data_IF_743238960323
#
_entry.id   IF_743238960323
#
_cell.length_a   1.000
_cell.length_b   1.000
_cell.length_c   1.000
_cell.angle_alpha   90.00
_cell.angle_beta   90.00
_cell.angle_gamma   90.00
#
_symmetry.space_group_name_H-M   'P 1'
#
loop_
_entity.id
_entity.type
_entity.pdbx_description
1 polymer ?
#
# COMPACT_ATOMS: atom_id res chain seq x y z
N UNK A 1 33.37 54.76 24.43
CA UNK A 1 33.76 54.04 23.27
C UNK A 1 34.29 52.27 23.88
N UNK A 2 34.75 51.28 22.84
CA UNK A 2 34.45 49.86 22.87
C UNK A 2 32.79 49.94 22.69
N UNK A 3 32.83 48.42 21.47
CA UNK A 3 33.69 47.48 20.86
C UNK A 3 32.34 46.87 19.76
N UNK A 4 32.65 47.29 18.30
CA UNK A 4 31.85 46.80 17.10
C UNK A 4 32.81 45.39 17.02
N UNK A 5 32.09 44.05 17.64
CA UNK A 5 32.42 42.64 17.02
C UNK A 5 31.92 42.55 16.12
N UNK A 6 32.45 42.23 14.52
CA UNK A 6 32.19 41.64 13.26
C UNK A 6 30.92 40.01 13.80
N UNK A 7 30.23 39.46 13.08
CA UNK A 7 29.03 38.57 12.77
C UNK A 7 29.54 38.62 11.53
N UNK A 8 30.26 37.94 10.68
CA UNK A 8 30.37 37.68 9.11
C UNK A 8 29.52 36.15 8.99
N UNK A 9 28.82 36.39 7.84
CA UNK A 9 28.42 35.55 6.62
C UNK A 9 28.98 33.73 7.24
N UNK A 10 27.28 33.56 7.53
CA UNK A 10 27.47 31.39 7.05
C UNK A 10 26.15 31.48 6.10
N UNK A 11 26.39 32.20 4.77
CA UNK A 11 26.06 31.72 3.59
C UNK A 11 26.37 30.31 3.30
N UNK A 12 25.28 29.29 4.12
CA UNK A 12 25.40 28.12 3.24
C UNK A 12 24.19 27.85 2.68
N UNK A 13 24.81 27.39 1.15
CA UNK A 13 23.92 27.06 0.03
C UNK A 13 23.00 26.02 -0.21
N UNK A 14 21.86 26.92 0.12
CA UNK A 14 20.21 26.05 -0.15
C UNK A 14 20.23 25.87 -1.11
N UNK A 15 20.79 24.62 -1.71
CA UNK A 15 20.08 24.51 -2.68
C UNK A 15 18.79 24.54 -3.38
N UNK A 16 18.60 25.34 -4.34
CA UNK A 16 17.17 25.41 -5.15
C UNK A 16 16.90 24.63 -6.03
N UNK A 17 16.34 23.24 -5.75
CA UNK A 17 16.43 21.69 -6.68
C UNK A 17 15.35 21.15 -6.12
N UNK A 18 14.48 21.96 -5.36
CA UNK A 18 13.27 20.70 -4.75
C UNK A 18 11.85 21.79 -5.39
N UNK A 19 11.85 22.04 -6.72
CA UNK A 19 10.52 22.27 -7.43
C UNK A 19 10.02 21.03 -7.95
N UNK A 20 8.65 20.64 -7.93
CA UNK A 20 7.65 20.27 -8.58
C UNK A 20 8.26 18.73 -8.69
N UNK A 21 7.33 17.82 -8.03
CA UNK A 21 6.83 16.47 -7.94
C UNK A 21 5.44 16.48 -6.94
N UNK A 22 4.78 17.43 -6.71
CA UNK A 22 3.41 17.41 -5.95
C UNK A 22 2.40 17.55 -7.20
N UNK A 23 2.52 18.12 -8.40
CA UNK A 23 1.68 18.62 -9.47
C UNK A 23 1.40 17.41 -10.43
N UNK A 24 1.83 16.22 -10.32
CA UNK A 24 1.38 15.78 -11.45
C UNK A 24 -0.02 14.76 -10.97
N UNK A 25 0.19 14.67 -10.34
CA UNK A 25 -1.32 13.68 -9.79
C UNK A 25 -2.45 14.70 -9.95
N UNK A 26 -2.23 15.86 -9.67
CA UNK A 26 -3.21 16.65 -8.36
C UNK A 26 -3.66 18.24 -9.85
N UNK A 27 -2.89 17.69 -10.73
CA UNK A 27 -3.79 19.28 -11.89
C UNK A 27 -4.26 18.63 -13.00
N UNK A 28 -4.84 17.28 -12.85
CA UNK A 28 -6.00 17.05 -14.25
C UNK A 28 -7.33 17.45 -13.21
N UNK A 29 -7.15 18.94 -13.38
CA UNK A 29 -8.63 19.52 -12.96
C UNK A 29 -9.02 20.17 -13.95
N UNK A 30 -10.43 19.51 -14.51
CA UNK A 30 -10.34 20.37 -15.85
C UNK A 30 -10.54 22.02 -15.95
N UNK A 31 -9.35 22.65 -16.78
CA UNK A 31 -9.99 23.93 -16.53
C UNK A 31 -11.72 24.58 -17.06
N UNK A 32 -12.12 24.73 -15.82
CA UNK A 32 -14.00 25.27 -16.02
C UNK A 32 -12.98 26.99 -16.83
N UNK A 33 -13.45 27.09 -17.94
CA UNK A 33 -13.02 27.65 -18.97
C UNK A 33 -14.30 29.14 -18.56
N UNK A 34 -13.59 30.19 -17.66
CA UNK A 34 -13.90 31.38 -16.95
C UNK A 34 -14.07 32.61 -18.53
N UNK A 35 -14.84 31.87 -19.47
CA UNK A 35 -15.00 33.17 -20.00
C UNK A 35 -16.80 33.36 -20.62
N UNK A 36 -17.50 33.82 -19.61
CA UNK A 36 -18.62 34.18 -19.96
C UNK A 36 -19.06 36.12 -19.54
N UNK A 37 -18.88 36.23 -20.30
CA UNK A 37 -19.92 38.50 -20.21
C UNK A 37 -20.92 38.18 -19.65
N UNK A 38 -20.96 38.55 -18.81
CA UNK A 38 -21.49 39.86 -17.83
C UNK A 38 -22.80 40.06 -19.33
N UNK A 39 -24.07 39.89 -18.98
CA UNK A 39 -24.83 40.87 -19.04
C UNK A 39 -26.74 40.43 -18.91
N UNK A 40 -27.58 41.11 -18.15
CA UNK A 40 -28.75 41.16 -18.54
C UNK A 40 -29.85 40.36 -17.04
N UNK A 41 -29.66 40.97 -16.45
CA UNK A 41 -31.41 40.91 -15.60
C UNK A 41 -32.39 39.96 -16.44
N UNK A 42 -32.67 38.72 -15.79
CA UNK A 42 -34.11 38.29 -15.76
C UNK A 42 -34.64 37.25 -14.59
N UNK A 43 -35.16 37.79 -13.85
CA UNK A 43 -35.60 36.66 -13.13
C UNK A 43 -36.47 36.05 -12.98
N UNK A 44 -35.76 34.12 -12.50
CA UNK A 44 -36.55 33.71 -12.81
C UNK A 44 -36.58 32.55 -11.22
N UNK A 45 -37.50 32.26 -10.85
CA UNK A 45 -37.64 31.61 -9.23
C UNK A 45 -37.17 29.97 -9.36
N UNK A 46 -36.34 29.69 -8.11
CA UNK A 46 -35.90 28.51 -8.00
C UNK A 46 -36.77 27.90 -7.47
N UNK A 47 -37.38 26.99 -8.01
CA UNK A 47 -37.90 25.96 -8.13
C UNK A 47 -36.86 25.01 -7.21
N UNK A 48 -37.10 24.23 -5.95
CA UNK A 48 -36.51 23.18 -5.43
C UNK A 48 -36.95 21.98 -5.00
N UNK A 49 -35.88 21.21 -6.39
CA UNK A 49 -36.29 20.01 -6.79
C UNK A 49 -36.24 19.20 -5.42
N UNK A 50 -37.13 19.00 -4.96
CA UNK A 50 -37.28 17.55 -3.24
C UNK A 50 -37.35 16.26 -3.92
N UNK A 51 -36.26 15.81 -3.70
CA UNK A 51 -35.96 14.39 -4.16
C UNK A 51 -36.48 13.57 -3.75
N UNK A 52 -37.85 13.12 -3.80
CA UNK A 52 -38.68 12.09 -3.32
C UNK A 52 -39.97 11.34 -3.97
N UNK A 53 -39.14 10.05 -4.51
CA UNK A 53 -40.15 8.69 -4.97
C UNK A 53 -38.94 7.60 -4.74
N UNK A 54 -39.47 6.74 -4.00
CA UNK A 54 -40.26 5.49 -3.63
C UNK A 54 -40.54 4.99 -4.97
N UNK A 55 -40.19 3.61 -4.79
CA UNK A 55 -40.44 2.78 -5.73
C UNK A 55 -41.30 0.87 -4.74
N UNK A 56 -41.96 1.22 -4.12
CA UNK A 56 -42.87 -0.32 -4.03
C UNK A 56 -42.67 -1.24 -4.64
N UNK A 57 -41.94 -2.61 -4.35
CA UNK A 57 -42.50 -3.70 -4.98
C UNK A 57 -42.78 -4.24 -4.37
N UNK A 58 -44.22 -5.26 -4.52
CA UNK A 58 -45.00 -5.73 -3.55
C UNK A 58 -44.32 -7.62 -3.97
N UNK A 59 -44.47 -7.73 -2.36
CA UNK A 59 -44.98 -9.25 -2.24
C UNK A 59 -44.71 -10.23 -3.15
N UNK A 60 -44.06 -10.99 -2.79
CA UNK A 60 -44.90 -12.47 -2.64
C UNK A 60 -43.80 -13.28 -1.53
N UNK A 61 -44.07 -13.61 -0.79
CA UNK A 61 -43.51 -14.66 0.49
C UNK A 61 -44.44 -16.57 0.12
N UNK A 62 -44.28 -17.08 -0.22
CA UNK A 62 -44.49 -18.31 0.62
C UNK A 62 -43.34 -19.55 0.02
N UNK A 63 -42.40 -19.95 1.18
CA UNK A 63 -42.22 -21.24 1.04
C UNK A 63 -41.58 -21.44 2.38
N UNK A 64 -41.94 -22.50 3.13
CA UNK A 64 -41.78 -23.21 4.05
C UNK A 64 -40.84 -24.14 4.47
N UNK A 65 -39.42 -23.86 5.33
CA UNK A 65 -38.36 -25.00 5.59
C UNK A 65 -39.09 -25.31 6.86
N UNK A 66 -38.92 -26.29 6.64
CA UNK A 66 -38.73 -27.56 8.42
C UNK A 66 -38.03 -27.10 9.07
N UNK A 67 -38.15 -27.58 10.61
CA UNK A 67 -36.71 -27.41 11.14
C UNK A 67 -37.12 -29.26 11.56
N UNK A 68 -36.49 -29.93 11.44
CA UNK A 68 -35.78 -31.67 11.82
C UNK A 68 -34.95 -31.54 12.73
N UNK A 69 -35.81 -31.53 13.90
CA UNK A 69 -35.11 -31.97 15.62
C UNK A 69 -34.62 -33.66 15.02
N UNK A 70 -33.48 -33.89 15.38
CA UNK A 70 -33.12 -35.29 16.05
C UNK A 70 -32.61 -35.42 17.46
N UNK A 71 -33.30 -36.00 18.29
CA UNK A 71 -32.77 -36.49 19.92
C UNK A 71 -31.98 -37.89 19.49
N UNK A 72 -31.13 -37.73 20.22
CA UNK A 72 -30.35 -39.25 20.91
C UNK A 72 -30.31 -40.80 20.60
N UNK A 73 -29.62 -41.38 20.64
CA UNK A 73 -29.18 -41.85 22.08
C UNK A 73 -28.59 -41.98 22.99
N UNK A 74 -28.16 -42.07 24.19
CA UNK A 74 -26.54 -42.57 25.48
C UNK A 74 -26.15 -44.09 25.35
N UNK A 75 -25.79 -44.01 25.97
CA UNK A 75 -25.23 -45.37 26.97
C UNK A 75 -23.86 -46.28 25.70
N UNK A 76 -22.93 -46.59 26.73
CA UNK A 76 -22.44 -47.27 27.73
C UNK A 76 -20.98 -47.10 28.02
N UNK A 77 -20.42 -47.33 29.34
CA UNK A 77 -19.58 -47.40 30.22
C UNK A 77 -18.41 -48.33 29.37
N UNK A 78 -16.99 -48.10 29.74
CA UNK A 78 -15.57 -49.09 30.05
C UNK A 78 -14.58 -48.33 30.54
N UNK A 79 -14.72 -49.75 31.73
CA UNK A 79 -13.55 -49.41 32.83
C UNK A 79 -12.24 -49.49 32.85
N UNK A 80 -11.31 -49.60 33.42
CA UNK A 80 -9.75 -49.85 33.75
C UNK A 80 -8.75 -49.43 32.89
N UNK A 81 -7.53 -49.17 33.62
CA UNK A 81 -7.05 -49.69 34.96
C UNK A 81 -6.14 -48.33 35.93
N UNK A 82 -6.37 -48.76 37.07
CA UNK A 82 -5.50 -47.80 38.08
C UNK A 82 -3.91 -49.06 37.67
N UNK A 83 -2.92 -48.43 37.84
CA UNK A 83 -1.84 -49.06 38.63
C UNK A 83 -0.74 -47.58 39.46
N UNK A 84 -0.36 -47.55 40.18
CA UNK A 84 0.05 -47.52 41.81
C UNK A 84 1.79 -47.78 41.39
N UNK A 85 2.42 -46.68 41.58
CA UNK A 85 3.88 -46.63 42.14
C UNK A 85 4.43 -45.86 42.20
N UNK A 86 4.39 -45.60 44.57
CA UNK A 86 5.53 -46.36 45.00
C UNK A 86 6.54 -44.77 45.45
N UNK A 87 6.30 -43.73 45.87
CA UNK A 87 7.09 -42.95 46.74
C UNK A 87 8.55 -43.83 47.51
N UNK A 88 9.53 -43.21 47.63
CA UNK A 88 11.07 -42.67 48.60
C UNK A 88 12.47 -42.50 48.09
N UNK A 89 13.39 -42.35 48.28
CA UNK A 89 13.46 -40.79 48.65
C UNK A 89 14.89 -40.72 48.25
N UNK A 90 15.60 -39.25 48.34
CA UNK A 90 16.57 -38.35 48.91
C UNK A 90 17.69 -38.74 48.19
N UNK A 91 17.88 -38.44 47.39
CA UNK A 91 19.58 -37.96 47.22
C UNK A 91 20.18 -36.81 46.54
N UNK A 92 21.08 -35.86 47.15
CA UNK A 92 21.21 -34.46 47.55
C UNK A 92 22.46 -34.58 46.69
N UNK A 93 22.51 -33.83 45.57
CA UNK A 93 23.79 -33.71 44.33
C UNK A 93 24.20 -32.46 44.92
N UNK A 94 25.00 -31.53 45.54
CA UNK A 94 25.45 -30.77 44.96
C UNK A 94 25.59 -29.74 43.74
N UNK A 95 24.81 -28.60 43.90
CA UNK A 95 24.60 -27.79 42.88
C UNK A 95 26.15 -26.68 42.23
N UNK A 96 27.16 -27.12 41.52
CA UNK A 96 27.90 -26.35 41.41
C UNK A 96 27.67 -25.24 40.46
N UNK A 97 27.60 -23.94 41.22
CA UNK A 97 26.85 -22.69 40.77
C UNK A 97 27.97 -22.65 39.59
N UNK A 98 27.72 -22.85 38.45
CA UNK A 98 28.69 -22.16 37.24
C UNK A 98 28.17 -20.87 36.93
N UNK A 99 29.01 -19.62 37.73
CA UNK A 99 28.62 -18.36 37.11
C UNK A 99 28.53 -17.72 35.49
N UNK A 100 26.99 -18.00 35.06
CA UNK A 100 26.85 -17.26 33.87
C UNK A 100 27.55 -16.39 33.70
N UNK A 101 28.74 -16.31 32.58
CA UNK A 101 28.95 -14.70 32.18
C UNK A 101 28.38 -14.35 31.72
N UNK A 102 27.33 -13.26 32.02
CA UNK A 102 27.02 -12.24 30.83
C UNK A 102 27.58 -11.59 29.98
N UNK A 103 27.25 -12.76 28.44
CA UNK A 103 28.21 -12.14 27.59
C UNK A 103 26.80 -11.14 27.31
N UNK A 104 27.85 -9.93 27.14
CA UNK A 104 27.34 -8.75 26.65
C UNK A 104 27.49 -8.66 24.57
N UNK A 105 26.27 -9.73 24.45
CA UNK A 105 26.17 -9.54 23.08
C UNK A 105 25.05 -8.67 22.70
N UNK A 106 25.47 -7.37 22.80
CA UNK A 106 25.14 -5.78 22.46
C UNK A 106 25.95 -6.11 20.88
N UNK A 107 25.19 -7.07 20.02
CA UNK A 107 25.03 -6.82 18.33
C UNK A 107 24.00 -6.27 17.97
N UNK A 108 24.38 -4.49 17.71
CA UNK A 108 23.24 -3.51 17.31
C UNK A 108 22.27 -4.41 16.30
N UNK A 109 20.97 -5.05 16.32
CA UNK A 109 20.63 -6.03 15.38
C UNK A 109 20.08 -4.67 14.14
N UNK A 110 19.98 -3.89 14.47
CA UNK A 110 19.84 -2.02 13.79
C UNK A 110 20.17 -2.17 12.62
N UNK A 111 19.60 -2.50 11.25
CA UNK A 111 20.22 -1.92 10.27
C UNK A 111 19.93 -0.80 9.55
N UNK A 112 19.14 0.07 9.70
CA UNK A 112 18.63 1.52 9.51
C UNK A 112 17.25 2.05 10.99
N UNK A 113 18.06 2.29 12.16
CA UNK A 113 17.81 2.65 13.19
C UNK A 113 16.68 3.62 12.87
N UNK A 114 16.72 4.66 12.03
CA UNK A 114 15.91 6.05 11.98
C UNK A 114 14.26 5.54 11.87
N UNK A 115 14.45 4.52 10.83
CA UNK A 115 12.56 4.09 10.19
C UNK A 115 12.75 2.88 10.70
N UNK A 116 13.34 2.50 11.72
CA UNK A 116 13.15 1.16 12.69
C UNK A 116 13.24 -0.37 11.90
N UNK A 117 14.70 -0.30 11.05
CA UNK A 117 14.38 -1.44 10.12
C UNK A 117 15.85 -2.35 11.12
N UNK A 118 15.44 -3.40 11.12
CA UNK A 118 16.89 -4.47 11.76
C UNK A 118 17.25 -5.20 10.47
N UNK A 119 18.25 -6.03 10.77
CA UNK A 119 19.33 -6.81 9.85
C UNK A 119 18.34 -8.14 9.35
N UNK A 120 17.35 -8.48 10.12
CA UNK A 120 16.15 -9.56 9.82
C UNK A 120 15.78 -8.62 8.90
N UNK A 121 15.17 -7.70 8.59
CA UNK A 121 14.33 -7.29 7.41
C UNK A 121 15.25 -7.19 5.99
N UNK A 122 16.47 -6.51 6.29
CA UNK A 122 17.57 -6.97 5.32
C UNK A 122 17.66 -7.91 4.58
N UNK A 123 17.59 -9.09 5.24
CA UNK A 123 17.90 -10.43 4.94
C UNK A 123 16.55 -11.19 4.10
N UNK A 124 15.26 -10.31 4.72
CA UNK A 124 13.68 -10.50 3.92
C UNK A 124 14.10 -10.00 2.51
N UNK A 125 14.33 -8.63 2.35
CA UNK A 125 14.46 -8.34 0.82
C UNK A 125 15.59 -8.67 0.42
N UNK A 126 16.29 -9.52 0.80
CA UNK A 126 17.38 -10.32 -0.22
C UNK A 126 16.81 -11.81 -0.38
N UNK A 127 15.98 -12.39 0.12
CA UNK A 127 15.36 -13.63 0.28
C UNK A 127 14.26 -13.26 -0.76
N UNK A 128 13.19 -14.43 -0.50
CA UNK A 128 11.76 -14.86 -1.40
C UNK A 128 10.81 -14.80 -0.50
N UNK A 129 10.70 -14.06 0.76
CA UNK A 129 9.90 -13.78 2.17
C UNK A 129 8.59 -12.64 1.44
N UNK A 130 7.80 -12.93 2.73
CA UNK A 130 6.96 -11.94 2.52
C UNK A 130 7.39 -11.08 3.04
N UNK A 131 7.06 -9.43 3.03
CA UNK A 131 7.21 -8.23 3.14
C UNK A 131 6.55 -8.17 4.84
N UNK A 132 6.90 -7.63 5.77
CA UNK A 132 6.29 -7.93 6.92
C UNK A 132 5.59 -5.89 7.32
N UNK A 133 4.84 -5.92 7.64
CA UNK A 133 4.07 -4.63 8.46
C UNK A 133 5.18 -3.74 8.36
N UNK A 134 6.03 -3.75 9.12
CA UNK A 134 7.65 -3.08 9.80
C UNK A 134 8.36 -2.13 8.47
N UNK A 135 8.29 -3.11 7.50
CA UNK A 135 8.60 -3.27 6.31
C UNK A 135 7.68 -2.16 5.30
N UNK A 136 6.53 -2.53 5.32
CA UNK A 136 5.29 -1.51 4.64
C UNK A 136 5.56 -0.30 5.22
N UNK A 137 5.16 -0.30 6.30
CA UNK A 137 5.49 0.88 6.98
C UNK A 137 6.50 2.09 7.03
N UNK A 138 8.02 1.14 7.45
CA UNK A 138 8.78 2.33 6.50
C UNK A 138 8.51 2.73 5.26
N UNK A 139 8.52 1.91 4.35
CA UNK A 139 8.08 2.54 2.45
C UNK A 139 6.85 3.57 3.37
N UNK A 140 5.90 3.41 3.36
CA UNK A 140 4.75 4.64 3.47
C UNK A 140 5.24 6.00 4.26
N UNK A 141 6.08 5.30 5.44
CA UNK A 141 7.03 6.71 5.55
C UNK A 141 7.57 7.83 5.11
N UNK A 142 8.36 6.88 4.15
CA UNK A 142 9.28 7.53 2.76
C UNK A 142 8.46 8.41 1.84
N UNK A 143 7.40 7.36 1.28
CA UNK A 143 6.41 7.97 0.52
C UNK A 143 5.75 9.06 0.84
N UNK A 144 5.37 9.40 2.13
CA UNK A 144 4.30 10.13 2.31
C UNK A 144 5.34 11.53 3.18
N UNK A 145 6.99 10.98 3.24
CA UNK A 145 7.83 12.37 3.30
C UNK A 145 8.10 12.94 2.31
N UNK A 146 8.89 12.27 1.16
CA UNK A 146 8.72 12.23 -0.55
C UNK A 146 7.75 13.22 -0.90
N UNK A 147 6.39 12.81 -1.21
CA UNK A 147 5.71 13.26 -1.79
C UNK A 147 4.93 14.17 -1.12
N UNK A 148 4.89 14.63 0.17
CA UNK A 148 4.01 15.25 1.45
C UNK A 148 2.17 15.22 0.69
N UNK A 149 2.04 14.00 1.15
CA UNK A 149 0.58 13.24 0.69
C UNK A 149 -0.33 12.88 2.08
N UNK A 150 -1.37 12.86 1.53
CA UNK A 150 -2.05 12.56 2.49
C UNK A 150 -2.46 10.55 2.03
N UNK A 151 -2.88 10.44 2.90
CA UNK A 151 -3.08 8.30 3.45
C UNK A 151 -1.46 8.44 3.52
N UNK A 152 -1.15 6.53 3.29
CA UNK A 152 0.13 6.41 3.24
C UNK A 152 0.44 5.62 4.92
N UNK A 153 -0.99 5.85 5.54
CA UNK A 153 -1.74 5.47 6.84
C UNK A 153 -0.78 3.67 7.72
N UNK A 154 -0.15 3.77 8.72
CA UNK A 154 0.10 2.72 9.48
C UNK A 154 -0.52 1.45 8.53
N UNK A 155 0.17 0.79 8.08
CA UNK A 155 -0.61 -0.84 7.55
C UNK A 155 -1.19 -1.90 8.59
N UNK A 156 -0.88 -1.76 10.49
CA UNK A 156 -1.68 -1.79 11.06
C UNK A 156 -3.10 -1.56 11.02
N UNK A 157 -3.40 -0.56 10.57
CA UNK A 157 -4.66 0.10 10.44
C UNK A 157 -5.77 -0.35 9.01
N UNK A 158 -5.14 -1.89 8.97
CA UNK A 158 -5.97 -2.68 7.81
C UNK A 158 -6.20 -3.93 8.79
N UNK A 159 -6.07 -4.01 10.28
CA UNK A 159 -6.69 -4.78 10.98
C UNK A 159 -7.47 -4.04 12.15
N UNK A 160 -7.25 -2.48 12.19
CA UNK A 160 -8.08 -2.30 12.95
C UNK A 160 -9.40 -1.27 12.53
N UNK A 161 -8.88 0.24 12.14
CA UNK A 161 -9.85 1.30 11.52
C UNK A 161 -8.70 2.28 10.96
N UNK A 162 -8.55 2.57 9.53
CA UNK A 162 -8.13 3.71 9.09
C UNK A 162 -9.06 5.14 9.61
N UNK A 163 -7.95 6.44 9.69
CA UNK A 163 -8.52 7.94 9.59
C UNK A 163 -8.82 7.56 8.01
N UNK A 164 -9.63 8.68 8.09
CA UNK A 164 -10.63 9.11 7.07
C UNK A 164 -9.47 10.39 6.58
N UNK A 165 -9.32 10.30 4.97
CA UNK A 165 -8.64 11.35 4.41
C UNK A 165 -9.90 12.32 3.48
N UNK A 166 -9.16 13.98 3.15
CA UNK A 166 -10.16 14.83 2.74
C UNK A 166 -9.76 14.94 1.48
N UNK A 167 -8.62 14.29 0.97
CA UNK A 167 -8.05 15.17 -0.25
C UNK A 167 -7.55 13.88 -1.31
N UNK A 168 -7.27 14.12 -2.33
CA UNK A 168 -6.57 12.77 -3.30
C UNK A 168 -5.38 12.38 -2.29
N UNK A 169 -5.13 10.99 -2.41
CA UNK A 169 -4.66 10.35 -1.18
C UNK A 169 -4.11 8.54 -2.13
N UNK A 170 -2.92 8.25 -1.57
CA UNK A 170 -2.36 6.78 -1.68
C UNK A 170 -2.72 6.22 -0.53
N UNK A 171 -2.88 4.67 -0.27
CA UNK A 171 -2.89 3.90 0.47
C UNK A 171 -2.71 2.49 0.05
N UNK A 172 -1.60 1.77 1.06
CA UNK A 172 -1.06 0.46 0.96
C UNK A 172 -2.21 -0.34 2.16
N UNK A 173 -3.04 -1.66 1.23
CA UNK A 173 -4.03 -2.45 2.47
C UNK A 173 -3.55 -3.61 2.37
N UNK A 174 -3.49 -3.95 3.02
CA UNK A 174 -3.60 -5.47 3.91
C UNK A 174 -4.86 -6.31 3.11
N UNK A 175 -4.96 -7.35 2.86
CA UNK A 175 -5.90 -7.84 2.14
C UNK A 175 -6.04 -9.63 2.22
N UNK A 176 -6.34 -10.34 3.40
CA UNK A 176 -6.21 -12.09 2.80
C UNK A 176 -4.94 -12.05 2.50
N UNK A 177 -3.92 -11.76 3.41
CA UNK A 177 -2.65 -11.76 3.14
C UNK A 177 -2.00 -11.09 2.11
N UNK A 178 -2.24 -10.92 1.34
CA UNK A 178 -1.80 -9.52 0.19
C UNK A 178 -2.10 -8.23 0.22
N UNK A 179 -0.83 -7.83 -0.19
CA UNK A 179 -0.31 -6.18 -0.26
C UNK A 179 -1.02 -5.95 -1.63
N UNK A 180 -1.67 -4.78 -1.56
CA UNK A 180 -1.95 -3.42 -2.62
C UNK A 180 -2.32 -2.52 -2.35
N UNK A 181 -2.09 -2.12 -3.24
CA UNK A 181 -2.58 -0.18 -3.63
C UNK A 181 -3.55 0.56 -3.70
N UNK A 182 -4.03 1.52 -3.47
CA UNK A 182 -5.19 2.34 -3.64
C UNK A 182 -4.89 3.86 -4.35
N UNK A 183 -5.24 4.23 -4.60
CA UNK A 183 -5.19 5.64 -5.15
C UNK A 183 -6.97 6.23 -4.91
N UNK A 184 -7.16 7.59 -4.26
CA UNK A 184 -8.41 8.13 -4.22
C UNK A 184 -7.89 9.64 -5.76
N UNK A 185 -8.45 9.44 -6.16
CA UNK A 185 -7.86 10.39 -7.53
C UNK A 185 -9.50 10.94 -8.40
N UNK A 186 -9.80 12.17 -8.50
CA UNK A 186 -11.05 12.24 -9.23
C UNK A 186 -11.93 12.03 -8.80
N UNK A 187 -12.15 11.63 -7.18
CA UNK A 187 -13.45 11.20 -6.69
C UNK A 187 -13.28 9.95 -7.04
N UNK A 188 -12.45 8.86 -7.64
CA UNK A 188 -12.98 7.87 -8.17
C UNK A 188 -11.26 6.91 -7.54
N UNK A 189 -11.91 6.06 -6.60
CA UNK A 189 -11.05 4.76 -6.38
C UNK A 189 -10.40 3.68 -6.92
N UNK A 190 -8.82 3.96 -7.52
CA UNK A 190 -8.44 2.88 -8.38
C UNK A 190 -7.70 2.34 -7.27
N UNK A 191 -7.41 0.78 -7.84
CA UNK A 191 -6.72 0.05 -7.20
C UNK A 191 -5.94 -0.80 -8.19
N UNK A 192 -4.46 -0.85 -8.07
CA UNK A 192 -3.81 -1.55 -8.38
C UNK A 192 -3.14 -3.14 -7.16
N UNK A 193 -3.87 -3.87 -7.64
CA UNK A 193 -3.67 -5.35 -7.24
C UNK A 193 -2.68 -6.25 -7.91
N UNK A 194 -1.12 -6.78 -7.78
CA UNK A 194 -0.17 -7.05 -8.85
C UNK A 194 -0.79 -8.92 -9.08
N UNK A 195 -1.46 -9.24 -7.72
CA UNK A 195 -2.28 -10.39 -7.99
C UNK A 195 -3.16 -11.26 -8.66
N UNK A 196 -3.96 -9.94 -9.25
CA UNK A 196 -4.33 -10.18 -10.39
C UNK A 196 -6.15 -11.05 -9.84
N UNK A 197 -6.18 -10.56 -8.82
CA UNK A 197 -7.92 -10.73 -8.40
C UNK A 197 -8.47 -9.71 -9.16
N UNK A 198 -9.76 -9.98 -9.95
CA UNK A 198 -10.99 -8.70 -10.22
C UNK A 198 -11.79 -8.44 -9.14
N UNK A 199 -11.75 -8.50 -8.17
CA UNK A 199 -12.93 -8.83 -7.65
C UNK A 199 -12.60 -8.39 -5.90
N UNK A 200 -13.36 -7.40 -5.28
CA UNK A 200 -13.17 -6.54 -4.21
C UNK A 200 -13.64 -7.37 -3.19
N UNK A 201 -12.70 -7.90 -1.53
CA UNK A 201 -13.20 -8.69 -0.49
C UNK A 201 -13.92 -7.67 0.26
N UNK A 202 -14.99 -7.86 1.13
CA UNK A 202 -15.44 -7.11 1.66
C UNK A 202 -15.12 -6.25 2.86
N UNK A 203 -13.63 -7.38 3.53
CA UNK A 203 -12.46 -6.23 4.13
C UNK A 203 -12.18 -4.79 3.30
N UNK A 204 -11.32 -5.21 2.08
CA UNK A 204 -10.88 -4.41 1.45
C UNK A 204 -12.15 -3.09 1.63
N UNK A 205 -13.18 -3.66 0.99
CA UNK A 205 -14.37 -2.62 1.00
C UNK A 205 -14.69 -1.91 2.14
N UNK A 206 -14.39 -2.38 3.20
CA UNK A 206 -14.24 -1.63 4.69
C UNK A 206 -13.32 -0.90 4.69
N UNK A 207 -11.87 -0.98 4.54
CA UNK A 207 -10.76 -0.16 4.30
C UNK A 207 -11.06 0.80 3.08
N UNK A 208 -10.93 0.90 2.59
CA UNK A 208 -11.49 1.76 1.32
C UNK A 208 -12.39 2.83 1.97
N UNK A 209 -13.71 2.46 2.61
CA UNK A 209 -14.30 3.11 3.28
C UNK A 209 -14.25 4.21 4.44
N UNK A 210 -13.17 3.33 4.92
CA UNK A 210 -12.67 4.15 6.29
C UNK A 210 -11.55 5.09 5.80
N UNK A 211 -11.04 4.73 5.03
CA UNK A 211 -9.99 5.39 4.26
C UNK A 211 -10.28 6.97 3.23
N UNK A 212 -11.26 6.99 2.60
CA UNK A 212 -11.95 7.53 1.36
C UNK A 212 -13.08 7.99 1.64
N UNK A 213 -13.88 8.02 2.71
CA UNK A 213 -15.79 8.04 3.19
C UNK A 213 -15.74 9.34 3.73
N UNK A 214 -14.86 10.13 3.99
CA UNK A 214 -14.46 11.61 4.20
C UNK A 214 -14.37 12.47 3.07
N UNK A 215 -13.79 12.10 2.02
CA UNK A 215 -13.37 13.00 0.77
C UNK A 215 -13.98 12.48 -0.55
N UNK A 216 -15.61 11.85 -0.35
CA UNK A 216 -16.44 11.51 -1.00
C UNK A 216 -18.06 11.80 -0.62
N UNK A 217 -18.60 12.13 -0.97
CA UNK A 217 -19.87 12.30 -0.92
C UNK A 217 -21.00 11.19 -0.94
N UNK A 218 -20.53 10.00 -1.84
CA UNK A 218 -20.88 9.02 -1.91
C UNK A 218 -19.95 7.52 -1.56
N UNK A 219 -20.70 6.38 -1.48
CA UNK A 219 -19.59 5.51 -1.14
C UNK A 219 -19.03 5.07 -2.23
N UNK A 220 -17.41 5.19 -1.84
CA UNK A 220 -16.00 5.04 -2.42
C UNK A 220 -15.97 3.76 -2.96
N UNK A 221 -16.35 3.06 -2.84
CA UNK A 221 -16.57 1.33 -2.84
C UNK A 221 -17.30 1.11 -4.19
N UNK A 222 -18.77 2.21 -4.44
CA UNK A 222 -19.11 2.14 -5.93
C UNK A 222 -18.39 2.54 -6.80
N UNK A 223 -17.42 3.75 -6.70
CA UNK A 223 -16.64 4.41 -7.53
C UNK A 223 -15.32 3.85 -7.73
N UNK A 224 -15.24 2.12 -7.26
CA UNK A 224 -13.82 1.68 -7.50
C UNK A 224 -13.83 1.02 -8.28
N UNK A 225 -12.45 1.19 -8.85
CA UNK A 225 -11.93 0.51 -10.40
C UNK A 225 -10.62 -0.47 -9.56
N UNK A 226 -10.73 -1.76 -10.43
CA UNK A 226 -9.43 -2.35 -10.55
C UNK A 226 -8.49 -2.04 -11.90
N UNK A 227 -7.44 -1.73 -11.97
CA UNK A 227 -6.52 -1.35 -12.89
C UNK A 227 -6.06 -3.00 -13.59
N UNK A 228 -5.51 -2.96 -14.65
CA UNK A 228 -5.02 -3.85 -15.41
C UNK A 228 -3.18 -3.29 -15.10
N UNK A 229 -2.76 -3.86 -13.99
CA UNK A 229 -1.14 -3.73 -14.03
C UNK A 229 -0.66 -4.37 -14.02
N UNK A 230 0.50 -4.45 -13.33
CA UNK A 230 1.70 -5.70 -13.77
C UNK A 230 1.27 -6.99 -12.74
N UNK A 231 1.24 -8.37 -13.21
CA UNK A 231 1.07 -9.10 -12.56
C UNK A 231 2.08 -9.77 -11.92
N UNK A 232 2.63 -10.08 -10.37
CA UNK A 232 3.31 -10.27 -10.11
C UNK A 232 4.08 -11.90 -10.36
N UNK A 233 5.01 -12.49 -10.82
CA UNK A 233 5.18 -13.82 -11.36
C UNK A 233 5.54 -14.89 -10.29
N UNK A 234 4.72 -14.57 -8.97
CA UNK A 234 5.18 -15.49 -7.67
C UNK A 234 4.08 -15.04 -6.47
N UNK A 235 4.11 -15.84 -5.57
CA UNK A 235 3.23 -15.41 -4.25
C UNK A 235 3.30 -14.35 -3.17
N UNK A 236 4.91 -13.74 -2.68
CA UNK A 236 5.52 -13.40 -2.06
C UNK A 236 6.07 -11.81 -2.03
N UNK A 237 6.07 -11.79 -3.73
CA UNK A 237 6.79 -10.11 -3.89
C UNK A 237 5.18 -8.69 -3.89
N UNK A 238 4.11 -9.48 -3.27
CA UNK A 238 2.62 -8.16 -3.53
C UNK A 238 3.37 -7.27 -2.60
N UNK A 239 4.31 -7.25 -1.47
CA UNK A 239 4.55 -6.30 -0.30
C UNK A 239 5.57 -5.06 -1.55
N UNK A 240 6.26 -5.72 -2.28
CA UNK A 240 6.85 -5.03 -3.08
C UNK A 240 6.37 -4.22 -4.31
N UNK A 241 5.42 -4.99 -5.00
CA UNK A 241 4.61 -4.51 -5.91
C UNK A 241 3.58 -3.08 -5.25
N UNK A 242 3.13 -3.55 -4.30
CA UNK A 242 2.86 -2.51 -3.57
C UNK A 242 3.12 -1.16 -3.67
N UNK A 243 4.30 -1.21 -3.15
CA UNK A 243 5.31 -0.26 -2.97
C UNK A 243 5.34 1.22 -3.82
N UNK A 244 5.90 -0.06 -5.42
CA UNK A 244 5.71 0.73 -6.57
C UNK A 244 4.61 0.95 -6.88
N UNK A 245 3.50 0.37 -7.21
CA UNK A 245 2.29 1.06 -7.53
C UNK A 245 2.37 2.36 -6.50
N UNK A 246 2.21 2.22 -5.30
CA UNK A 246 2.50 3.57 -4.72
C UNK A 246 3.00 4.65 -5.25
N UNK A 247 4.46 4.50 -5.78
CA UNK A 247 5.63 5.10 -6.07
C UNK A 247 4.95 5.82 -7.45
N UNK A 248 4.41 4.87 -8.17
CA UNK A 248 3.72 5.21 -9.56
C UNK A 248 2.59 6.10 -9.77
N UNK A 249 1.64 5.91 -8.66
CA UNK A 249 0.73 6.63 -8.54
C UNK A 249 0.76 7.89 -8.17
N UNK A 250 2.06 7.88 -6.89
CA UNK A 250 2.51 9.34 -6.65
C UNK A 250 3.41 10.35 -7.65
N UNK A 251 4.01 9.74 -8.30
CA UNK A 251 4.87 10.19 -9.35
C UNK A 251 4.21 11.01 -10.11
N UNK A 252 3.80 9.60 -11.16
CA UNK A 252 3.24 9.55 -12.23
C UNK A 252 1.37 9.43 -12.73
N UNK A 253 0.81 9.39 -11.98
CA UNK A 253 -0.50 9.07 -11.64
C UNK A 253 -1.22 8.01 -12.42
N UNK A 254 -0.40 6.79 -12.70
CA UNK A 254 -0.84 5.87 -13.55
C UNK A 254 0.17 4.53 -13.36
N UNK A 255 -0.24 3.42 -12.23
CA UNK A 255 0.96 2.12 -12.40
C UNK A 255 0.56 0.87 -13.47
N UNK A 256 0.44 1.50 -14.50
CA UNK A 256 0.31 0.28 -15.56
C UNK A 256 1.46 -0.32 -15.57
N UNK A 257 2.68 0.57 -15.76
CA UNK A 257 4.06 0.38 -15.98
C UNK A 257 4.55 -1.64 -15.58
N UNK A 258 5.12 -2.00 -16.61
CA UNK A 258 6.18 -3.42 -16.29
C UNK A 258 7.03 -3.15 -15.55
N UNK A 259 7.50 -4.11 -14.60
CA UNK A 259 8.64 -4.29 -13.20
C UNK A 259 9.56 -4.88 -14.05
N UNK A 260 10.56 -5.24 -13.57
CA UNK A 260 11.75 -5.82 -13.59
C UNK A 260 12.07 -6.65 -12.29
N UNK A 261 11.11 -7.59 -12.18
CA UNK A 261 10.65 -8.23 -10.77
C UNK A 261 11.75 -8.47 -10.42
N UNK A 262 12.99 -8.90 -11.06
CA UNK A 262 14.27 -9.38 -10.40
C UNK A 262 14.86 -8.06 -9.66
N UNK A 263 15.04 -7.40 -10.25
CA UNK A 263 15.78 -6.34 -9.49
C UNK A 263 14.90 -5.33 -8.08
N UNK A 264 13.49 -5.24 -8.70
CA UNK A 264 12.96 -4.58 -7.24
C UNK A 264 13.25 -4.84 -5.95
N UNK A 265 12.97 -6.00 -5.49
CA UNK A 265 13.99 -6.21 -4.23
C UNK A 265 15.16 -5.84 -3.63
N UNK A 266 16.27 -5.77 -3.88
CA UNK A 266 17.45 -5.14 -4.29
C UNK A 266 17.53 -3.31 -4.49
N UNK A 267 16.46 -3.15 -5.25
CA UNK A 267 15.81 -1.97 -5.17
C UNK A 267 15.43 -1.33 -3.86
N UNK A 268 14.69 -2.18 -3.06
CA UNK A 268 13.65 -1.51 -2.62
C UNK A 268 14.54 -1.44 -0.83
N UNK A 269 15.77 -2.25 -1.15
CA UNK A 269 16.72 -2.72 -0.15
C UNK A 269 17.53 -0.74 -0.08
N UNK A 270 18.34 -0.67 -1.46
CA UNK A 270 18.84 0.44 -1.99
C UNK A 270 17.70 1.94 -1.41
N UNK A 271 16.75 1.83 -1.55
CA UNK A 271 15.75 3.00 -1.27
C UNK A 271 16.02 3.23 0.10
N UNK A 272 15.92 2.12 0.81
CA UNK A 272 15.73 2.62 2.73
C UNK A 272 17.15 3.31 3.06
N UNK A 273 17.91 2.22 2.57
CA UNK A 273 19.72 3.22 2.70
C UNK A 273 19.50 4.50 2.22
N UNK A 274 19.05 4.84 1.00
CA UNK A 274 19.43 6.19 0.58
C UNK A 274 18.54 7.12 1.61
N UNK A 275 17.35 6.11 2.13
CA UNK A 275 16.22 7.39 2.36
C UNK A 275 15.40 7.63 1.40
N UNK A 276 15.22 7.87 -0.22
CA UNK A 276 15.03 8.27 -1.25
C UNK A 276 14.42 7.36 -1.76
N UNK A 277 13.00 8.12 -2.40
CA UNK A 277 12.61 6.54 -3.32
C UNK A 277 12.90 7.05 -5.05
N UNK A 278 12.86 6.17 -5.61
CA UNK A 278 12.95 6.49 -7.07
C UNK A 278 12.19 5.14 -7.53
N UNK A 279 11.96 5.76 -9.04
CA UNK A 279 11.11 4.93 -9.71
C UNK A 279 11.66 3.62 -9.78
N UNK A 280 10.84 2.78 -9.60
CA UNK A 280 11.33 1.41 -9.64
C UNK A 280 11.83 0.12 -11.02
N UNK A 281 13.07 -0.38 -10.83
CA UNK A 281 13.16 -0.63 -12.16
C UNK A 281 12.10 -1.53 -13.07
N UNK A 282 11.95 -1.09 -14.25
CA UNK A 282 11.17 -1.32 -15.17
C UNK A 282 11.53 -2.41 -16.24
N UNK A 283 10.61 -3.29 -17.02
CA UNK A 283 11.44 -4.00 -18.20
C UNK A 283 11.02 -3.15 -18.99
N UNK A 284 12.33 -2.34 -19.53
CA UNK A 284 12.19 -1.36 -20.90
C UNK A 284 11.67 -2.27 -22.12
N UNK A 285 10.07 -1.54 -22.15
CA UNK A 285 9.66 -2.46 -23.48
C UNK A 285 10.51 -1.28 -24.00
N UNK A 286 11.25 -1.77 -24.79
CA UNK A 286 12.44 -1.67 -25.87
C UNK A 286 11.22 -0.29 -26.52
N UNK A 287 12.05 0.93 -27.10
CA UNK A 287 11.02 2.05 -28.08
C UNK A 287 10.92 0.68 -29.07
N UNK A 288 9.45 0.69 -29.27
CA UNK A 288 8.89 -0.17 -30.18
C UNK A 288 8.94 0.46 -31.73
N UNK A 289 10.46 1.38 -32.19
CA UNK A 289 10.19 2.14 -33.24
C UNK A 289 12.15 2.17 -33.14
N UNK A 290 12.87 1.37 -33.13
CA UNK A 290 13.91 1.64 -33.99
C UNK A 290 14.33 0.20 -34.80
N UNK A 291 12.98 -0.04 -35.97
CA UNK A 291 13.49 -0.53 -37.10
C UNK A 291 14.27 0.13 -37.82
N UNK A 292 15.89 -0.56 -37.83
CA UNK A 292 16.43 0.03 -38.29
C UNK A 292 16.37 -0.46 -40.00
N UNK A 293 15.28 0.03 -41.20
CA UNK A 293 15.27 -0.26 -42.39
C UNK A 293 17.10 -0.13 -42.66
N UNK A 294 17.56 -1.09 -42.63
CA UNK A 294 19.34 -1.21 -43.45
C UNK A 294 18.44 -1.18 -44.37
N UNK A 295 18.46 -0.78 -45.82
CA UNK A 295 18.08 -0.18 -47.40
C UNK A 295 19.37 -1.09 -47.42
N UNK A 296 19.22 -1.83 -47.76
CA UNK A 296 20.17 -2.46 -48.60
C UNK A 296 19.70 -1.65 -49.85
N UNK A 297 20.18 -0.84 -50.27
CA UNK A 297 20.59 0.11 -51.60
C UNK A 297 21.58 -0.47 -52.88
N UNK A 298 21.28 -1.56 -53.30
CA UNK A 298 21.72 -2.20 -54.35
C UNK A 298 21.78 -0.81 -55.21
N UNK A 299 23.33 -1.23 -55.22
CA UNK A 299 24.14 -0.22 -56.36
C UNK A 299 23.88 -1.40 -57.91
N UNK A 300 23.01 -0.92 -58.62
CA UNK A 300 22.96 -1.25 -60.09
C UNK A 300 23.88 -0.01 -60.95
N UNK A 301 25.38 -1.31 -61.20
CA UNK A 301 25.88 -0.45 -62.06
C UNK A 301 25.33 -0.53 -63.48
N UNK A 302 24.56 0.68 -64.17
CA UNK A 302 24.30 0.77 -65.57
C UNK A 302 26.19 1.03 -66.32
N UNK A 303 26.19 -0.09 -67.42
CA UNK A 303 27.37 0.41 -68.18
C UNK A 303 26.44 0.62 -70.02
#
# INVERSE_FOLDING_TARGET
MASTGNISFFRRLLNPLTKTCIMQIFNCLPNHNKNRKETSTDKSEVIVQVCSKEEEINKDSTTCIKEEERHEPSVTDSICTKDEQIATPDSTIPKKKKKRGKKKNNRNNDWIPEINLKQQHKKKLQGTELLDDEIIDAAQNLLKKQFNCEGLQSSLFSQMQFYPVYGPSVQIHHDRKNWLTSCLKSHNVEIADSSGKRYITDTLKKQIRECYGGAVTCDPVKMTEILDVDRQPNRYDCGVYAIANAYEFLANGNPTCKYDNKEMRKHLSDFFERREITAFPKIDSLPWNTVYHKRRGTIRNVR
#
